data_IF_459071601816
#
_entry.id   IF_459071601816
#
_cell.length_a   1.000
_cell.length_b   1.000
_cell.length_c   1.000
_cell.angle_alpha   90.00
_cell.angle_beta   90.00
_cell.angle_gamma   90.00
#
_symmetry.space_group_name_H-M   'P 1'
#
loop_
_entity.id
_entity.type
_entity.pdbx_description
1 polymer ?
#
# COMPACT_ATOMS: atom_id res chain seq x y z
N UNK A 1 0.34 10.93 -10.82
CA UNK A 1 -0.98 10.13 -9.82
C UNK A 1 -1.67 11.50 -10.99
N UNK A 2 -3.17 10.63 -11.04
CA UNK A 2 -4.44 10.94 -11.21
C UNK A 2 -5.29 10.78 -10.10
N UNK A 3 -6.61 11.61 -10.13
CA UNK A 3 -7.53 11.71 -9.33
C UNK A 3 -8.23 10.58 -9.86
N UNK A 4 -9.11 9.20 -8.55
CA UNK A 4 -9.58 8.25 -9.23
C UNK A 4 -11.14 9.09 -9.76
N UNK A 5 -12.05 8.13 -11.09
CA UNK A 5 -13.24 8.32 -11.31
C UNK A 5 -14.24 8.53 -10.20
N UNK A 6 -15.27 9.79 -10.20
CA UNK A 6 -15.96 9.81 -9.28
C UNK A 6 -16.65 8.56 -9.16
N UNK A 7 -17.79 8.56 -7.23
CA UNK A 7 -17.85 7.19 -6.84
C UNK A 7 -16.83 5.88 -7.19
N UNK A 8 -15.46 6.35 -7.44
CA UNK A 8 -14.49 5.10 -6.80
C UNK A 8 -13.67 5.60 -5.20
N UNK A 9 -13.42 4.85 -4.87
CA UNK A 9 -11.98 4.92 -4.05
C UNK A 9 -10.85 4.07 -4.24
N UNK A 10 -10.13 4.70 -4.55
CA UNK A 10 -8.63 3.90 -4.89
C UNK A 10 -8.02 3.30 -3.60
N UNK A 11 -7.33 2.43 -3.68
CA UNK A 11 -6.62 1.89 -2.36
C UNK A 11 -5.10 1.91 -3.09
N UNK A 12 -4.04 3.02 -2.91
CA UNK A 12 -2.77 2.65 -3.01
C UNK A 12 -1.97 2.22 -2.18
N UNK A 13 -1.58 1.12 -2.20
CA UNK A 13 -0.61 0.42 -1.27
C UNK A 13 0.86 0.15 -1.52
N UNK A 14 1.61 0.09 -0.56
CA UNK A 14 3.46 -0.32 -0.95
C UNK A 14 3.63 -1.07 0.50
N UNK A 15 4.65 -1.79 -0.12
CA UNK A 15 5.42 -2.35 0.65
C UNK A 15 6.99 -1.81 1.35
N UNK A 16 6.94 -2.21 2.85
CA UNK A 16 8.35 -1.78 3.37
C UNK A 16 8.80 -3.32 3.70
N UNK A 17 10.53 -3.85 3.64
CA UNK A 17 11.09 -4.52 4.21
C UNK A 17 12.67 -4.25 4.20
N UNK A 18 13.32 -4.89 5.28
CA UNK A 18 14.29 -4.37 6.06
C UNK A 18 15.05 -5.72 5.42
N UNK A 19 15.83 -6.28 4.19
CA UNK A 19 16.28 -7.02 3.47
C UNK A 19 15.58 -8.35 3.01
N UNK A 20 16.04 -9.20 2.52
CA UNK A 20 15.39 -10.76 2.44
C UNK A 20 16.16 -11.54 2.25
N UNK A 21 15.92 -12.59 3.39
CA UNK A 21 14.59 -12.11 3.78
C UNK A 21 14.89 -11.08 5.24
N UNK A 22 13.43 -10.70 5.51
CA UNK A 22 14.20 -9.31 6.00
C UNK A 22 12.59 -9.48 6.88
N UNK A 23 12.48 -8.26 8.12
CA UNK A 23 11.32 -7.55 8.56
C UNK A 23 10.15 -6.89 7.17
N UNK A 24 9.31 -7.54 7.28
CA UNK A 24 8.21 -6.79 6.12
C UNK A 24 6.63 -6.24 7.06
N UNK A 25 6.84 -5.23 6.68
CA UNK A 25 5.32 -4.28 6.89
C UNK A 25 4.76 -4.09 5.55
N UNK A 26 3.68 -3.74 5.10
CA UNK A 26 2.56 -2.90 4.20
C UNK A 26 2.19 -1.76 4.69
N UNK A 27 1.32 -1.03 3.84
CA UNK A 27 0.40 0.11 4.16
C UNK A 27 -0.26 0.41 3.07
N UNK A 28 -1.47 1.41 2.98
CA UNK A 28 -1.88 1.97 1.94
C UNK A 28 -2.94 3.23 2.60
N UNK A 29 -3.16 4.14 1.55
CA UNK A 29 -4.58 5.36 1.77
C UNK A 29 -5.15 5.25 0.74
N UNK A 30 -6.32 5.05 1.52
CA UNK A 30 -8.00 5.27 0.53
C UNK A 30 -8.38 6.96 -0.04
N UNK A 31 -8.48 6.89 -1.61
CA UNK A 31 -8.26 8.10 -1.62
C UNK A 31 -9.55 8.12 -2.65
N UNK A 32 -10.23 9.62 -2.64
CA UNK A 32 -11.57 9.56 -3.91
C UNK A 32 -11.20 10.51 -4.92
N UNK A 33 -12.12 11.30 -5.55
CA UNK A 33 -11.81 11.88 -6.79
C UNK A 33 -11.77 13.55 -5.85
N UNK A 34 -12.43 13.88 -4.49
CA UNK A 34 -12.49 14.95 -4.15
C UNK A 34 -11.59 15.41 -3.07
N UNK A 35 -11.06 14.20 -2.19
CA UNK A 35 -10.38 14.44 -1.79
C UNK A 35 -8.81 14.32 -1.48
N UNK A 36 -7.72 14.35 -0.95
CA UNK A 36 -6.64 14.20 -0.74
C UNK A 36 -6.47 12.96 0.01
N UNK A 37 -7.08 12.40 0.83
CA UNK A 37 -6.69 10.85 1.82
C UNK A 37 -8.36 11.25 2.59
N UNK A 38 -8.79 9.81 2.38
CA UNK A 38 -10.18 9.09 3.32
C UNK A 38 -9.84 8.57 4.29
N UNK A 39 -8.65 7.52 4.50
CA UNK A 39 -8.25 6.90 5.26
C UNK A 39 -6.79 6.12 5.17
N UNK A 40 -5.78 5.58 6.04
CA UNK A 40 -4.79 4.60 5.98
C UNK A 40 -5.05 3.65 7.09
N UNK A 41 -3.99 2.50 6.55
CA UNK A 41 -3.50 1.20 7.05
C UNK A 41 -2.22 1.50 7.04
N UNK A 42 -1.39 0.81 8.55
CA UNK A 42 -0.56 -0.01 8.43
C UNK A 42 -0.38 -1.47 8.61
N UNK A 43 0.25 -2.34 8.60
CA UNK A 43 -0.03 -3.77 8.66
C UNK A 43 1.41 -4.11 8.58
N UNK A 44 1.88 -4.95 10.17
CA UNK A 44 3.10 -5.44 10.21
C UNK A 44 2.57 -6.99 9.52
N UNK A 45 4.08 -7.75 8.63
CA UNK A 45 3.55 -8.63 8.02
C UNK A 45 4.84 -9.85 8.87
N UNK A 46 5.37 -9.52 9.71
CA UNK A 46 6.73 -10.16 9.79
C UNK A 46 7.88 -10.40 9.38
N UNK A 47 8.49 -11.65 9.20
CA UNK A 47 10.13 -12.27 8.62
C UNK A 47 9.73 -12.60 7.17
N UNK A 48 9.90 -11.87 5.72
CA UNK A 48 9.22 -12.56 4.50
C UNK A 48 10.11 -12.38 3.51
N UNK A 49 10.25 -13.03 2.39
CA UNK A 49 11.14 -12.96 1.37
C UNK A 49 10.91 -12.03 0.30
N UNK A 50 11.30 -11.40 -0.63
CA UNK A 50 10.52 -10.67 -1.76
C UNK A 50 10.19 -11.83 -2.39
N UNK A 51 9.31 -11.58 -3.45
CA UNK A 51 8.58 -12.37 -4.45
C UNK A 51 9.20 -11.84 -5.71
N UNK A 52 9.57 -12.65 -6.90
CA UNK A 52 10.33 -12.51 -7.67
C UNK A 52 9.83 -13.26 -8.84
N UNK A 53 8.96 -12.38 -9.60
CA UNK A 53 8.94 -13.39 -10.95
C UNK A 53 9.72 -13.41 -12.02
N UNK A 54 9.94 -14.18 -12.39
CA UNK A 54 11.29 -14.51 -13.74
C UNK A 54 10.66 -14.02 -14.90
#
# INVERSE_FOLDING_TARGET
>A
WNHPKASWIKCNTDGAALGCPGVAACGGIFRDCSTPTLGSFAKYLGVSYTFMLR
#
